data_IF_052831856326
#
_entry.id   IF_052831856326
#
_cell.length_a   1.000
_cell.length_b   1.000
_cell.length_c   1.000
_cell.angle_alpha   90.00
_cell.angle_beta   90.00
_cell.angle_gamma   90.00
#
_symmetry.space_group_name_H-M   'P 1'
#
loop_
_entity.id
_entity.type
_entity.pdbx_description
1 polymer ?
#
# COMPACT_ATOMS: atom_id res chain seq x y z
N UNK A 1 16.32 0.00 2.88
CA UNK A 1 15.28 -0.58 1.81
C UNK A 1 14.18 0.49 2.23
N UNK A 2 14.01 0.33 0.92
CA UNK A 2 12.27 1.26 0.76
C UNK A 2 11.38 0.62 1.11
N UNK A 3 10.10 1.07 1.74
CA UNK A 3 8.81 0.59 2.37
C UNK A 3 7.93 1.45 1.10
N UNK A 4 6.75 0.58 1.12
CA UNK A 4 5.45 1.07 0.71
C UNK A 4 4.25 1.16 1.64
N UNK A 5 3.35 1.93 1.23
CA UNK A 5 2.15 1.97 2.39
C UNK A 5 0.77 1.74 1.71
N UNK A 6 0.40 0.11 1.59
CA UNK A 6 -0.96 -0.18 0.81
C UNK A 6 -1.70 0.09 0.86
N UNK A 7 -1.98 0.90 2.22
CA UNK A 7 -3.29 1.16 2.62
C UNK A 7 -3.16 2.97 1.53
N UNK A 8 -2.21 3.57 1.77
CA UNK A 8 -2.38 4.61 0.96
C UNK A 8 -2.62 4.18 -0.55
N UNK A 9 -2.40 3.68 -0.94
CA UNK A 9 -2.39 2.88 -2.42
C UNK A 9 -3.84 2.85 -2.66
N UNK A 10 -4.75 2.24 -1.91
CA UNK A 10 -6.05 2.13 -1.70
C UNK A 10 -6.47 3.43 -1.89
N UNK A 11 -6.50 4.15 -0.94
CA UNK A 11 -7.12 5.35 -0.17
C UNK A 11 -6.97 6.53 -1.72
N UNK A 12 -5.47 6.92 -2.38
CA UNK A 12 -5.33 7.49 -3.70
C UNK A 12 -5.84 6.66 -4.61
N UNK A 13 -5.97 5.29 -5.09
CA UNK A 13 -6.64 4.94 -6.23
C UNK A 13 -8.55 4.95 -5.95
N UNK A 14 -8.81 5.04 -4.96
CA UNK A 14 -10.49 5.93 -4.18
C UNK A 14 -10.71 7.16 -5.07
N UNK A 15 -9.71 7.99 -4.96
CA UNK A 15 -9.48 9.70 -5.06
C UNK A 15 -9.02 9.59 -6.82
N UNK A 16 -8.57 8.76 -7.62
CA UNK A 16 -9.06 8.76 -8.87
C UNK A 16 -7.41 9.07 -9.49
N UNK A 17 -6.61 8.49 -7.87
CA UNK A 17 -4.62 8.80 -8.38
C UNK A 17 -4.49 9.69 -7.24
N UNK A 18 -5.21 10.61 -7.28
CA UNK A 18 -5.27 11.74 -6.28
C UNK A 18 -4.59 11.39 -4.54
N UNK A 19 -3.40 12.21 -4.47
CA UNK A 19 -3.41 12.13 -2.73
C UNK A 19 -4.30 12.59 -2.17
N UNK A 20 -4.36 11.98 -0.96
CA UNK A 20 -6.04 12.92 -0.06
C UNK A 20 -5.31 13.70 0.67
N UNK A 21 -3.91 13.64 1.35
CA UNK A 21 -3.36 15.32 2.01
C UNK A 21 -2.63 16.01 1.02
N UNK A 22 -2.06 15.56 -0.17
CA UNK A 22 -1.68 16.80 -1.07
C UNK A 22 -2.36 16.75 -2.15
N UNK A 23 -4.00 17.42 -2.09
CA UNK A 23 -4.94 16.94 -3.13
C UNK A 23 -4.35 17.39 -4.37
N UNK A 24 -3.03 18.27 -4.77
CA UNK A 24 -2.55 18.90 -6.36
C UNK A 24 -1.72 18.27 -6.92
N UNK A 25 -1.67 16.77 -6.09
CA UNK A 25 -0.63 15.77 -6.64
C UNK A 25 -1.75 14.64 -6.86
N UNK A 26 -1.49 14.38 -8.30
CA UNK A 26 -1.80 13.05 -9.04
C UNK A 26 -0.78 11.87 -9.27
N UNK A 27 -0.66 11.01 -8.35
CA UNK A 27 0.42 10.23 -8.28
C UNK A 27 0.09 9.24 -9.47
N UNK A 28 -1.03 8.93 -9.92
CA UNK A 28 -1.43 7.74 -10.62
C UNK A 28 -2.46 8.28 -11.63
N UNK A 29 -2.36 7.35 -12.86
CA UNK A 29 -4.13 7.52 -13.30
C UNK A 29 -4.82 6.00 -13.47
N UNK A 30 -5.82 6.88 -12.72
CA UNK A 30 -7.33 6.10 -12.71
C UNK A 30 -8.45 6.06 -12.30
N UNK A 31 -9.81 5.85 -12.75
CA UNK A 31 -10.68 6.38 -12.53
C UNK A 31 -11.08 6.14 -11.05
N UNK A 32 -11.52 7.52 -10.40
CA UNK A 32 -12.15 7.46 -9.04
C UNK A 32 -13.63 7.45 -9.09
N UNK A 33 -13.81 6.38 -7.58
CA UNK A 33 -14.98 6.01 -7.29
C UNK A 33 -15.72 7.13 -7.04
N UNK A 34 -17.01 6.86 -7.28
CA UNK A 34 -17.56 8.07 -7.36
C UNK A 34 -19.25 7.78 -6.50
N UNK A 35 -19.12 6.30 -5.90
CA UNK A 35 -20.62 6.05 -5.62
C UNK A 35 -20.99 6.60 -3.87
N UNK A 36 -22.13 6.80 -3.25
CA UNK A 36 -22.49 7.41 -1.98
C UNK A 36 -22.14 6.00 -1.40
N UNK A 37 -22.23 5.27 -1.55
CA UNK A 37 -22.08 3.79 -0.44
C UNK A 37 -20.54 3.12 -1.51
N UNK A 38 -19.97 3.40 -0.60
CA UNK A 38 -18.93 2.14 -1.13
C UNK A 38 -18.77 0.70 -1.27
N UNK A 39 -19.16 0.43 -2.85
CA UNK A 39 -19.25 -1.13 -3.10
C UNK A 39 -17.86 -1.62 -3.45
N UNK A 40 -17.95 -2.89 -2.46
CA UNK A 40 -17.09 -3.64 -2.18
C UNK A 40 -16.36 -4.24 -4.10
N UNK A 41 -16.82 -4.87 -4.43
CA UNK A 41 -16.45 -5.51 -6.31
C UNK A 41 -15.92 -4.27 -6.61
N UNK A 42 -16.45 -2.81 -6.39
CA UNK A 42 -15.54 -1.88 -7.43
C UNK A 42 -14.68 -1.28 -6.62
N UNK A 43 -14.59 -1.16 -5.44
CA UNK A 43 -13.62 -0.78 -4.55
C UNK A 43 -12.01 -1.93 -5.10
N UNK A 44 -12.32 -3.33 -4.64
CA UNK A 44 -11.13 -4.20 -4.71
C UNK A 44 -10.46 -4.15 -6.56
N UNK A 45 -11.69 -4.08 -7.66
CA UNK A 45 -10.98 -3.75 -8.67
C UNK A 45 -10.29 -2.18 -9.07
N UNK A 46 -11.20 -1.49 -8.64
CA UNK A 46 -9.80 0.01 -8.29
C UNK A 46 -8.62 -0.44 -7.42
N UNK A 47 -9.14 -1.05 -6.43
CA UNK A 47 -7.23 -1.32 -5.26
C UNK A 47 -6.58 -2.09 -6.27
N UNK A 48 -6.87 -3.28 -7.23
CA UNK A 48 -5.93 -4.11 -7.64
C UNK A 48 -5.54 -3.21 -9.02
N UNK A 49 -5.77 -2.20 -9.50
CA UNK A 49 -4.71 -1.68 -10.43
C UNK A 49 -3.79 -0.27 -9.45
N UNK A 50 -4.49 -0.61 -8.71
CA UNK A 50 -3.56 0.88 -7.59
C UNK A 50 -2.29 -0.29 -7.33
N UNK A 51 -2.32 -1.77 -7.06
CA UNK A 51 -1.63 -2.81 -6.79
C UNK A 51 -0.79 -3.13 -7.60
N UNK A 52 -0.81 -2.19 -9.08
CA UNK A 52 -0.66 -3.01 -10.37
C UNK A 52 0.92 -1.86 -10.53
N UNK A 53 0.02 -0.51 -10.28
CA UNK A 53 0.97 1.00 -10.40
C UNK A 53 1.91 0.68 -9.44
N UNK A 54 1.42 0.17 -8.16
CA UNK A 54 2.36 -0.12 -6.66
C UNK A 54 3.97 -0.79 -6.80
N UNK A 55 3.16 -1.83 -7.32
CA UNK A 55 4.47 -3.40 -7.76
C UNK A 55 5.50 -2.74 -8.69
N UNK A 56 4.88 -2.43 -9.89
CA UNK A 56 5.43 -1.44 -10.79
C UNK A 56 6.60 -0.64 -10.14
N UNK A 57 6.30 0.32 -9.97
CA UNK A 57 6.81 1.21 -9.63
C UNK A 57 8.10 0.94 -8.74
N UNK A 58 7.52 0.51 -7.45
CA UNK A 58 8.31 -0.35 -6.35
C UNK A 58 9.39 -1.03 -6.92
N UNK A 59 8.90 -2.30 -7.64
CA UNK A 59 10.09 -3.12 -8.35
C UNK A 59 11.10 -2.10 -9.37
N UNK A 60 10.41 -1.10 -9.80
CA UNK A 60 11.84 -0.43 -10.70
C UNK A 60 12.55 0.66 -9.83
N UNK A 61 12.09 0.87 -8.56
CA UNK A 61 12.78 1.68 -7.88
C UNK A 61 13.88 0.57 -7.02
N UNK A 62 13.64 -0.25 -6.90
CA UNK A 62 14.66 -1.19 -6.16
C UNK A 62 15.50 -1.39 -7.25
N UNK A 63 15.26 -2.02 -8.35
CA UNK A 63 16.10 -2.29 -9.30
C UNK A 63 17.09 -1.31 -10.18
N UNK A 64 16.46 0.22 -9.91
CA UNK A 64 17.60 0.77 -9.84
C UNK A 64 18.37 1.41 -8.49
N UNK A 65 17.63 1.49 -7.32
CA UNK A 65 18.72 1.60 -6.65
C UNK A 65 19.77 0.54 -5.96
N UNK A 66 19.51 -0.91 -6.39
CA UNK A 66 20.59 -2.28 -5.97
C UNK A 66 21.46 -2.14 -7.53
N UNK A 67 20.76 -1.25 -8.34
CA UNK A 67 21.91 -1.08 -9.66
C UNK A 67 23.03 -0.13 -9.13
N UNK A 68 22.55 1.02 -8.75
CA UNK A 68 23.48 2.20 -8.05
C UNK A 68 24.14 1.73 -6.96
N UNK A 69 23.78 1.33 -5.91
CA UNK A 69 24.39 0.90 -4.94
C UNK A 69 25.59 -0.50 -5.33
N UNK A 70 25.42 -0.96 -6.34
CA UNK A 70 26.35 -1.95 -6.38
C UNK A 70 27.41 -1.15 -7.39
N UNK A 71 27.36 -0.35 -8.65
CA UNK A 71 28.15 0.51 -9.37
C UNK A 71 28.81 1.52 -8.42
N UNK A 72 28.38 2.16 -7.54
CA UNK A 72 28.69 3.62 -7.07
C UNK A 72 29.23 3.14 -5.59
N UNK A 73 28.28 2.71 -4.72
CA UNK A 73 28.63 1.97 -2.98
C UNK A 73 30.28 1.74 -3.06
N UNK A 74 30.72 1.79 -1.77
CA UNK A 74 31.85 1.29 -1.45
C UNK A 74 31.65 -0.47 -0.78
N UNK A 75 30.62 -0.87 -0.56
CA UNK A 75 29.98 -1.81 -0.73
C UNK A 75 30.24 -3.08 -1.76
N UNK A 76 30.26 -2.36 -3.19
CA UNK A 76 30.51 -2.90 -3.85
C UNK A 76 32.45 -3.21 -4.11
N UNK A 77 32.76 -2.46 -3.60
CA UNK A 77 34.50 -2.84 -3.24
C UNK A 77 34.32 -4.31 -2.27
N UNK A 78 34.04 -4.09 -1.23
CA UNK A 78 33.83 -5.21 -0.48
C UNK A 78 33.65 -6.37 -0.96
N UNK A 79 32.49 -6.56 -1.24
CA UNK A 79 31.58 -7.64 -2.14
C UNK A 79 32.40 -8.19 -3.18
N UNK A 80 33.21 -7.53 -3.67
CA UNK A 80 33.88 -7.79 -4.95
C UNK A 80 35.09 -9.08 -4.69
N UNK A 81 35.67 -8.50 -2.82
CA UNK A 81 36.23 -10.18 -2.32
C UNK A 81 35.65 -11.12 -1.82
N UNK A 82 34.23 -11.28 -2.43
CA UNK A 82 33.47 -12.54 -1.90
C UNK A 82 33.61 -13.31 -3.17
N UNK A 83 33.74 -14.41 -2.80
CA UNK A 83 34.03 -15.58 -4.07
C UNK A 83 32.68 -15.47 -5.03
N UNK A 84 31.06 -15.58 -4.40
CA UNK A 84 29.72 -14.88 -5.06
C UNK A 84 29.34 -13.80 -5.18
N UNK A 85 28.85 -13.20 -5.92
CA UNK A 85 28.51 -11.75 -6.20
C UNK A 85 27.12 -12.25 -6.18
N UNK A 86 26.51 -12.91 -5.63
CA UNK A 86 24.71 -13.11 -6.32
C UNK A 86 23.51 -11.94 -4.96
N UNK A 87 22.72 -12.06 -5.45
CA UNK A 87 21.67 -11.00 -4.72
C UNK A 87 20.75 -12.75 -5.12
N UNK A 88 20.63 -13.26 -3.94
CA UNK A 88 19.56 -14.30 -4.23
C UNK A 88 18.61 -13.72 -3.71
N UNK A 89 17.82 -12.52 -2.85
CA UNK A 89 16.40 -12.33 -2.80
C UNK A 89 16.50 -10.60 -2.40
N UNK A 90 15.46 -10.06 -2.79
CA UNK A 90 14.98 -8.76 -2.77
C UNK A 90 14.31 -8.74 -1.92
N UNK A 91 14.10 -7.63 -0.70
CA UNK A 91 12.98 -7.23 -0.08
C UNK A 91 11.74 -6.68 -0.18
N UNK A 92 10.76 -6.82 -0.59
CA UNK A 92 9.46 -5.38 -0.73
C UNK A 92 8.97 -5.66 0.76
N UNK A 93 9.28 -4.49 1.56
CA UNK A 93 8.20 -4.27 2.94
C UNK A 93 7.33 -3.28 2.61
N UNK A 94 5.90 -3.73 3.28
CA UNK A 94 4.62 -3.16 2.95
C UNK A 94 4.51 -2.84 4.32
N UNK A 95 3.98 -1.50 4.34
CA UNK A 95 2.77 -0.92 6.06
C UNK A 95 1.60 -0.53 5.64
N UNK A 96 1.17 -0.69 6.68
CA UNK A 96 -0.69 -0.24 6.65
C UNK A 96 -1.53 -1.79 6.58
N UNK A 97 -0.76 -2.75 6.51
CA UNK A 97 -1.68 -4.54 6.07
C UNK A 97 -2.91 -4.19 7.13
N UNK A 98 -2.81 -4.33 8.24
CA UNK A 98 -3.85 -4.47 8.57
C UNK A 98 -4.98 -4.12 8.80
N UNK A 99 -4.77 -2.59 8.61
CA UNK A 99 -5.76 -1.42 8.65
C UNK A 99 -6.25 -1.44 7.50
N UNK A 100 -5.65 -2.05 6.10
CA UNK A 100 -6.13 -2.47 4.66
C UNK A 100 -7.11 -3.15 4.43
N UNK A 101 -6.78 -4.47 5.41
CA UNK A 101 -7.58 -5.37 5.71
C UNK A 101 -8.95 -5.02 6.64
N UNK A 102 -9.00 -4.64 7.16
CA UNK A 102 -9.59 -4.02 8.28
C UNK A 102 -10.85 -2.75 7.03
N UNK A 103 -10.18 -2.18 6.47
CA UNK A 103 -10.91 -1.21 5.60
C UNK A 103 -11.23 -1.84 4.44
N UNK A 104 -11.16 -3.03 4.23
CA UNK A 104 -11.87 -3.99 2.79
C UNK A 104 -12.83 -4.71 3.43
N UNK A 105 -12.61 -5.22 4.76
CA UNK A 105 -13.23 -5.45 5.53
C UNK A 105 -14.72 -4.90 5.98
N UNK A 106 -14.42 -3.73 6.27
CA UNK A 106 -15.27 -2.07 6.80
C UNK A 106 -16.20 -2.32 5.52
N UNK A 107 -15.40 -2.21 4.35
CA UNK A 107 -16.43 -1.99 2.86
C UNK A 107 -17.46 -2.78 2.61
N UNK A 108 -16.75 -4.01 2.97
CA UNK A 108 -17.39 -5.44 2.54
C UNK A 108 -18.91 -6.13 2.91
N UNK A 109 -18.79 -5.71 4.86
CA UNK A 109 -19.69 -6.41 5.57
C UNK A 109 -20.32 -5.02 6.69
N UNK A 110 -20.07 -3.43 6.10
CA UNK A 110 -20.66 -2.66 6.62
C UNK A 110 -21.09 -1.69 5.90
N UNK A 111 -21.33 -0.32 5.98
CA UNK A 111 -21.89 0.36 5.52
C UNK A 111 -20.75 1.87 5.39
N UNK A 112 -19.87 1.88 4.28
CA UNK A 112 -19.15 3.08 4.30
C UNK A 112 -18.90 3.88 3.37
N UNK A 113 -19.33 5.28 3.80
CA UNK A 113 -19.98 6.36 3.43
C UNK A 113 -18.78 7.16 2.89
N UNK A 114 -18.12 7.55 1.78
CA UNK A 114 -16.96 8.39 2.00
C UNK A 114 -17.73 9.93 1.32
N UNK A 115 -16.89 10.72 2.34
CA UNK A 115 -17.61 12.36 2.76
C UNK A 115 -16.04 12.74 1.62
N UNK A 116 -16.87 13.74 1.09
CA UNK A 116 -16.13 14.53 -0.02
C UNK A 116 -16.17 15.93 0.25
N UNK A 117 -15.24 16.50 -0.29
CA UNK A 117 -14.71 17.78 -0.47
C UNK A 117 -15.69 18.65 -1.53
N UNK A 118 -15.62 19.87 -1.92
CA UNK A 118 -16.34 20.77 -2.35
C UNK A 118 -15.63 19.88 -4.02
N UNK A 119 -14.84 19.85 -4.16
CA UNK A 119 -14.23 19.13 -5.40
C UNK A 119 -14.35 17.77 -5.67
N UNK A 120 -15.10 17.08 -5.27
CA UNK A 120 -15.48 15.87 -5.24
C UNK A 120 -14.59 14.76 -4.39
N UNK A 121 -13.18 14.81 -3.76
CA UNK A 121 -12.59 14.50 -3.54
C UNK A 121 -12.95 13.88 -1.61
N UNK A 122 -12.50 12.43 -1.48
CA UNK A 122 -12.67 12.01 0.06
C UNK A 122 -11.41 12.47 0.59
N UNK A 123 -12.10 13.48 1.54
CA UNK A 123 -11.12 13.27 2.75
C UNK A 123 -11.45 12.56 3.96
N UNK A 124 -12.85 12.40 4.38
CA UNK A 124 -13.30 11.28 5.65
C UNK A 124 -14.38 10.48 5.07
N UNK A 125 -14.06 9.29 6.05
CA UNK A 125 -15.52 8.31 5.88
C UNK A 125 -16.44 8.28 7.38
N UNK A 126 -17.42 8.02 6.64
CA UNK A 126 -18.60 7.49 7.95
C UNK A 126 -18.72 6.12 7.79
N UNK A 127 -18.58 5.24 8.63
CA UNK A 127 -18.69 4.06 8.75
C UNK A 127 -19.85 3.46 9.92
N UNK A 128 -21.19 2.34 8.92
CA UNK A 128 -22.23 1.97 10.03
C UNK A 128 -22.28 1.19 10.32
N UNK A 129 -22.03 0.23 11.34
CA UNK A 129 -22.28 -1.16 11.34
C UNK A 129 -20.96 -1.89 11.75
N UNK A 130 -21.46 -3.30 12.33
CA UNK A 130 -20.26 -3.86 12.46
C UNK A 130 -19.18 -4.54 11.47
N UNK A 131 -17.62 -5.01 11.12
CA UNK A 131 -17.12 -5.54 10.58
C UNK A 131 -15.96 -6.38 11.05
N UNK A 132 -15.69 -7.89 10.67
CA UNK A 132 -14.82 -8.65 11.45
C UNK A 132 -13.64 -7.89 11.68
N UNK A 133 -12.84 -7.84 12.53
CA UNK A 133 -10.48 -7.21 12.21
C UNK A 133 -10.38 -7.85 12.09
N UNK A 134 -8.82 -7.70 11.28
CA UNK A 134 -7.94 -8.43 11.09
C UNK A 134 -7.13 -8.70 12.91
N UNK A 135 -7.09 -9.93 13.28
CA UNK A 135 -6.10 -10.44 14.36
C UNK A 135 -7.76 -11.03 15.86
N UNK A 136 -8.88 -11.02 15.40
CA UNK A 136 -9.56 -11.55 15.94
C UNK A 136 -9.97 -12.61 15.23
N UNK A 137 -9.50 -13.53 15.12
CA UNK A 137 -9.61 -14.70 14.49
C UNK A 137 -10.83 -15.06 13.55
N UNK A 138 -11.11 -14.57 12.87
CA UNK A 138 -12.56 -14.56 12.16
C UNK A 138 -12.25 -14.57 10.47
N UNK A 139 -12.73 -15.69 10.10
CA UNK A 139 -12.29 -16.62 8.89
C UNK A 139 -12.92 -15.19 7.55
N UNK A 140 -13.90 -14.31 8.06
CA UNK A 140 -13.93 -13.17 7.14
C UNK A 140 -12.79 -12.05 6.51
N UNK A 141 -12.30 -12.06 7.83
CA UNK A 141 -10.96 -11.03 7.84
C UNK A 141 -9.63 -11.85 7.18
N UNK A 142 -9.67 -12.83 7.39
CA UNK A 142 -8.49 -13.90 7.15
C UNK A 142 -8.64 -13.94 5.37
N UNK A 143 -9.88 -14.60 5.12
CA UNK A 143 -9.69 -14.91 3.70
C UNK A 143 -8.87 -12.94 2.78
N UNK A 144 -9.58 -11.94 3.65
CA UNK A 144 -9.15 -10.84 2.62
C UNK A 144 -7.54 -10.51 2.61
N UNK A 145 -6.93 -10.68 4.13
CA UNK A 145 -5.77 -11.08 4.44
C UNK A 145 -5.48 -11.79 3.62
N UNK A 146 -5.68 -13.07 3.20
CA UNK A 146 -5.30 -13.91 2.25
C UNK A 146 -4.76 -13.71 0.87
N UNK A 147 -5.97 -13.13 0.03
CA UNK A 147 -5.79 -12.46 -0.46
C UNK A 147 -5.22 -11.11 -0.84
N UNK A 148 -4.87 -10.23 -0.39
CA UNK A 148 -3.94 -9.24 -0.10
C UNK A 148 -2.65 -9.29 -0.53
N UNK A 149 -1.90 -10.72 0.43
CA UNK A 149 -0.96 -10.72 0.11
C UNK A 149 -0.50 -12.07 -0.70
N UNK A 150 -1.67 -12.52 -1.36
CA UNK A 150 -1.29 -13.32 -2.30
C UNK A 150 -1.43 -12.20 -3.52
N UNK A 151 -2.25 -11.32 -3.96
CA UNK A 151 -2.60 -10.10 -4.92
C UNK A 151 -1.20 -9.42 -5.09
N UNK A 152 -0.75 -9.08 -4.00
CA UNK A 152 0.72 -8.38 -3.94
C UNK A 152 1.87 -9.40 -4.46
N UNK A 153 2.14 -10.45 -3.50
CA UNK A 153 3.02 -11.51 -4.03
C UNK A 153 3.55 -11.50 -5.92
N UNK A 154 2.36 -12.11 -5.99
CA UNK A 154 1.59 -12.56 -7.63
C UNK A 154 2.74 -11.46 -8.30
N UNK A 155 2.21 -10.02 -7.81
CA UNK A 155 2.76 -9.04 -8.75
C UNK A 155 4.11 -8.57 -8.85
N UNK A 156 4.51 -8.59 -7.56
CA UNK A 156 5.70 -8.64 -7.40
C UNK A 156 6.66 -9.78 -8.38
N UNK A 157 6.67 -11.11 -8.01
CA UNK A 157 6.48 -12.17 -8.87
C UNK A 157 6.73 -12.09 -9.70
N UNK A 158 6.21 -11.43 -10.98
CA UNK A 158 5.90 -11.55 -12.08
C UNK A 158 6.84 -10.73 -12.83
N UNK A 159 7.70 -9.81 -11.84
CA UNK A 159 8.60 -8.59 -12.80
C UNK A 159 10.08 -9.12 -12.56
N UNK A 160 10.75 -8.78 -13.35
CA UNK A 160 12.48 -9.12 -13.60
C UNK A 160 12.96 -8.55 -12.49
N UNK A 161 13.70 -9.01 -11.34
CA UNK A 161 14.43 -7.90 -10.43
C UNK A 161 15.86 -8.60 -10.87
N UNK A 162 16.54 -6.88 -10.37
CA UNK A 162 18.23 -6.84 -10.83
C UNK A 162 18.82 -8.47 -10.17
N UNK A 163 19.75 -8.62 -11.17
CA UNK A 163 20.29 -9.98 -10.79
C UNK A 163 19.89 -11.20 -10.65
N UNK A 164 18.60 -11.34 -11.27
CA UNK A 164 17.46 -12.23 -11.22
C UNK A 164 17.44 -13.01 -9.79
N UNK A 165 17.43 -11.82 -8.69
CA UNK A 165 17.29 -11.97 -7.25
C UNK A 165 15.38 -12.60 -7.42
N UNK A 166 15.50 -13.15 -6.27
CA UNK A 166 13.84 -13.44 -5.94
C UNK A 166 13.27 -12.20 -4.80
N UNK A 167 12.12 -12.23 -5.56
CA UNK A 167 10.99 -11.02 -4.15
C UNK A 167 10.40 -11.75 -3.30
N UNK A 168 11.07 -10.75 -2.18
CA UNK A 168 10.20 -11.72 -1.32
C UNK A 168 9.40 -10.20 -0.11
N UNK A 169 8.62 -10.75 0.69
CA UNK A 169 7.88 -9.87 0.94
C UNK A 169 7.70 -9.89 2.42
N UNK A 170 7.73 -8.56 2.96
CA UNK A 170 7.59 -8.39 4.79
C UNK A 170 6.97 -7.31 4.85
N UNK A 171 5.91 -8.37 6.63
CA UNK A 171 5.24 -6.96 6.79
C UNK A 171 6.16 -6.09 7.71
N UNK A 172 5.56 -5.19 8.10
CA UNK A 172 6.44 -4.32 9.03
C UNK A 172 5.55 -4.38 10.42
N UNK A 173 6.60 -4.00 11.30
CA UNK A 173 6.44 -3.69 12.83
C UNK A 173 5.94 -2.35 12.92
N UNK A 174 4.97 -2.55 13.83
CA UNK A 174 4.19 -1.00 14.78
C UNK A 174 4.72 -0.34 14.86
N UNK A 175 6.37 -0.39 15.25
CA UNK A 175 6.72 1.36 15.03
C UNK A 175 7.13 2.02 13.53
N UNK A 176 7.40 1.01 12.55
CA UNK A 176 6.87 1.57 11.16
C UNK A 176 5.35 2.27 10.90
N UNK A 177 4.19 1.43 11.41
CA UNK A 177 3.01 1.84 11.17
C UNK A 177 2.59 3.27 11.88
N UNK A 178 3.37 3.53 12.94
CA UNK A 178 3.09 4.76 13.59
C UNK A 178 3.90 5.96 12.77
N UNK A 179 5.09 5.99 12.12
CA UNK A 179 5.75 6.95 11.55
C UNK A 179 4.71 6.93 10.21
N UNK A 180 4.44 5.60 9.49
CA UNK A 180 3.08 6.18 8.12
C UNK A 180 1.94 6.58 8.87
N UNK A 181 1.48 6.60 9.62
CA UNK A 181 0.13 6.87 10.24
C UNK A 181 0.00 8.36 9.79
N UNK A 182 0.77 9.12 10.05
CA UNK A 182 0.83 10.64 9.59
C UNK A 182 0.82 11.40 8.16
N UNK A 183 1.18 9.87 7.23
CA UNK A 183 1.08 9.80 5.81
C UNK A 183 -0.08 9.78 5.36
N UNK A 184 -0.80 8.12 5.86
CA UNK A 184 -1.44 7.68 5.30
C UNK A 184 -2.94 8.61 5.40
N UNK A 185 -3.83 9.80 5.80
CA UNK A 185 -5.06 10.15 6.13
C UNK A 185 -5.68 9.14 6.65
N UNK A 186 -6.93 9.93 6.39
CA UNK A 186 -8.21 9.34 7.13
C UNK A 186 -8.42 7.76 6.33
N UNK A 187 -9.13 7.05 6.63
CA UNK A 187 -9.82 5.34 5.92
C UNK A 187 -10.98 4.88 7.60
N UNK A 188 -12.05 4.40 6.23
CA UNK A 188 -13.08 3.91 6.86
C UNK A 188 -12.78 3.44 8.47
N UNK A 189 -11.46 2.83 8.51
CA UNK A 189 -11.38 2.18 10.00
C UNK A 189 -10.31 3.15 11.27
N UNK A 190 -9.74 4.39 10.21
CA UNK A 190 -8.74 4.90 11.32
C UNK A 190 -9.03 6.55 10.81
N UNK A 191 -8.48 7.21 11.81
CA UNK A 191 -8.34 8.28 11.40
C UNK A 191 -6.84 8.65 11.38
N UNK A 192 -6.24 9.85 10.18
CA UNK A 192 -5.62 10.20 10.17
C UNK A 192 -4.33 10.87 11.34
N UNK A 193 -3.04 11.10 11.65
CA UNK A 193 -3.01 12.46 12.57
C UNK A 193 -2.72 13.31 11.43
N UNK A 194 -3.15 14.53 11.37
CA UNK A 194 -2.84 16.05 10.82
C UNK A 194 -2.28 16.73 11.69
N UNK A 195 -1.09 16.49 11.24
CA UNK A 195 -0.50 17.86 12.21
C UNK A 195 -1.41 19.08 11.97
N UNK A 196 -1.60 19.69 13.08
CA UNK A 196 -2.25 21.37 13.08
C UNK A 196 -1.26 22.26 12.49
N UNK A 197 -1.55 23.16 12.69
CA UNK A 197 -1.05 24.19 11.93
C UNK A 197 0.33 24.83 12.96
N UNK A 198 0.59 24.08 14.14
CA UNK A 198 1.36 24.63 15.12
C UNK A 198 2.26 23.48 15.01
N UNK A 199 1.98 21.95 14.10
CA UNK A 199 3.30 20.98 13.95
C UNK A 199 2.97 20.34 15.72
#
# INVERSE_FOLDING_TARGET
GARVNVLKALLTGLNGGYDDVHKDYKVFDIDPIRDEVLEFESVKANFEKSLDWLTDTYVDALNIIHYMTDKYNYEAVQMAFLPTHQRANMGFGICGFANTVDTLSAIKYATVKPIRDENGYIYDYETIGEYPRWGEDDPRSNELAEWLIEAYTTRLRSHKLYKDAEATVSLLTITSNVAYSKQTGNSPVHKGVYLNEDG
#
